data_IF_960660704285
#
_entry.id   IF_960660704285
#
_cell.length_a   1.000
_cell.length_b   1.000
_cell.length_c   1.000
_cell.angle_alpha   90.00
_cell.angle_beta   90.00
_cell.angle_gamma   90.00
#
_symmetry.space_group_name_H-M   'P 1'
#
loop_
_entity.id
_entity.type
_entity.pdbx_description
1 polymer ?
#
# COMPACT_ATOMS: atom_id res chain seq x y z
N UNK A 1 0.05 14.91 -18.77
CA UNK A 1 0.58 13.61 -19.47
C UNK A 1 0.83 12.61 -17.95
N UNK A 2 1.82 13.85 -16.90
CA UNK A 2 2.29 13.18 -15.67
C UNK A 2 0.81 12.90 -14.39
N UNK A 3 -0.10 14.11 -14.34
CA UNK A 3 -1.40 13.39 -13.46
C UNK A 3 -2.36 12.03 -14.10
N UNK A 4 -1.85 11.62 -15.43
CA UNK A 4 -2.62 10.23 -15.80
C UNK A 4 -1.97 9.10 -14.98
N UNK A 5 -0.56 9.35 -15.37
CA UNK A 5 0.22 8.21 -14.18
C UNK A 5 0.30 8.01 -12.92
N UNK A 6 -0.09 9.67 -12.32
CA UNK A 6 0.06 9.34 -11.14
C UNK A 6 -1.01 8.48 -10.18
N UNK A 7 -1.90 8.23 -11.35
CA UNK A 7 -2.88 7.46 -10.13
C UNK A 7 -2.63 5.87 -10.10
N UNK A 8 -2.29 5.03 -9.17
CA UNK A 8 -1.79 3.77 -8.77
C UNK A 8 -3.03 3.14 -9.75
N UNK A 9 -4.58 2.98 -10.11
CA UNK A 9 -4.93 1.99 -10.66
C UNK A 9 -4.54 2.33 -12.40
N UNK A 10 -4.76 3.26 -12.50
CA UNK A 10 -4.03 3.54 -13.73
C UNK A 10 -2.83 3.11 -14.84
N UNK A 11 -1.67 3.07 -13.69
CA UNK A 11 -0.66 2.07 -13.74
C UNK A 11 -0.71 0.67 -13.24
N UNK A 12 -1.70 -0.11 -12.61
CA UNK A 12 -1.72 -1.16 -12.63
C UNK A 12 -2.56 -1.90 -13.76
N UNK A 13 -3.65 -0.91 -14.28
CA UNK A 13 -3.96 -1.06 -15.66
C UNK A 13 -3.15 -1.87 -16.47
N UNK A 14 -2.12 -0.61 -16.62
CA UNK A 14 -1.52 -0.45 -18.13
C UNK A 14 -0.11 -2.16 -18.02
N UNK A 15 0.14 -1.65 -16.65
CA UNK A 15 1.55 -2.98 -16.08
C UNK A 15 0.46 -4.32 -16.70
N UNK A 16 -0.89 -4.73 -16.30
CA UNK A 16 -1.47 -6.14 -16.55
C UNK A 16 -1.58 -5.83 -17.98
N UNK A 17 -2.05 -4.88 -18.70
CA UNK A 17 -2.30 -4.69 -19.97
C UNK A 17 -0.83 -5.43 -21.20
N UNK A 18 0.00 -5.01 -20.62
CA UNK A 18 1.51 -5.05 -20.78
C UNK A 18 1.58 -6.29 -20.99
N UNK A 19 0.88 -7.17 -19.65
CA UNK A 19 1.98 -8.78 -19.66
C UNK A 19 0.45 -9.43 -20.45
N UNK A 20 -0.85 -9.14 -20.74
CA UNK A 20 -2.31 -9.42 -21.32
C UNK A 20 -2.48 -8.94 -21.71
N UNK A 21 -2.67 -8.45 -23.32
CA UNK A 21 -2.80 -7.65 -24.07
C UNK A 21 -4.06 -6.98 -23.85
N UNK A 22 -5.55 -7.97 -23.70
CA UNK A 22 -6.87 -7.54 -23.69
C UNK A 22 -7.20 -8.42 -22.27
N UNK A 23 -8.33 -7.31 -21.62
CA UNK A 23 -8.21 -8.47 -20.11
C UNK A 23 -10.48 -7.69 -20.39
N UNK A 24 -11.21 -8.44 -19.64
CA UNK A 24 -12.62 -7.83 -19.30
C UNK A 24 -12.17 -7.31 -18.75
N UNK A 25 -12.99 -5.73 -18.41
CA UNK A 25 -13.59 -5.02 -17.65
C UNK A 25 -14.08 -5.70 -16.18
N UNK A 26 -14.58 -6.90 -16.11
CA UNK A 26 -14.83 -7.38 -15.47
C UNK A 26 -13.72 -8.15 -14.18
N UNK A 27 -13.09 -8.78 -15.21
CA UNK A 27 -11.92 -9.58 -14.56
C UNK A 27 -10.59 -8.90 -14.46
N UNK A 28 -10.69 -7.44 -14.37
CA UNK A 28 -9.27 -6.61 -14.62
C UNK A 28 -10.03 -5.90 -13.63
N UNK A 29 -11.21 -5.53 -13.04
CA UNK A 29 -12.16 -4.89 -11.42
C UNK A 29 -11.66 -6.18 -10.66
N UNK A 30 -11.61 -7.41 -10.42
CA UNK A 30 -11.31 -8.48 -9.51
C UNK A 30 -9.68 -8.06 -9.35
N UNK A 31 -9.21 -8.21 -10.00
CA UNK A 31 -7.41 -8.04 -10.05
C UNK A 31 -7.01 -6.85 -9.52
N UNK A 32 -7.53 -5.99 -10.04
CA UNK A 32 -7.06 -4.67 -9.29
C UNK A 32 -7.73 -4.39 -7.88
N UNK A 33 -8.96 -5.40 -7.65
CA UNK A 33 -9.22 -5.08 -6.32
C UNK A 33 -8.90 -6.09 -5.16
N UNK A 34 -8.92 -7.26 -6.21
CA UNK A 34 -7.70 -7.90 -5.34
C UNK A 34 -6.39 -7.82 -4.66
N UNK A 35 -5.60 -6.83 -5.74
CA UNK A 35 -4.55 -6.29 -4.97
C UNK A 35 -4.83 -4.75 -3.96
N UNK A 36 -5.85 -4.44 -4.02
CA UNK A 36 -6.23 -2.97 -3.39
C UNK A 36 -6.07 -3.70 -2.04
N UNK A 37 -7.22 -4.91 -1.79
CA UNK A 37 -7.12 -5.56 -0.65
C UNK A 37 -6.56 -6.31 0.13
N UNK A 38 -5.38 -6.92 -0.89
CA UNK A 38 -4.29 -7.52 -0.43
C UNK A 38 -4.91 -8.88 0.09
N UNK A 39 -5.86 -9.39 -0.89
CA UNK A 39 -6.38 -10.37 -0.53
C UNK A 39 -6.67 -11.21 -2.27
N UNK A 40 -7.07 -12.89 -1.85
CA UNK A 40 -6.93 -13.44 -3.35
C UNK A 40 -8.19 -13.29 -4.13
N UNK A 41 -8.50 -13.19 -5.14
CA UNK A 41 -9.65 -13.01 -5.87
C UNK A 41 -11.13 -13.72 -5.75
N UNK A 42 -10.97 -15.08 -5.61
CA UNK A 42 -11.67 -15.71 -4.72
C UNK A 42 -12.41 -15.44 -3.51
N UNK A 43 -11.46 -14.61 -2.69
CA UNK A 43 -11.78 -14.18 -1.36
C UNK A 43 -13.16 -13.00 -1.32
N UNK A 44 -12.70 -11.55 -2.60
CA UNK A 44 -13.67 -11.21 -2.49
C UNK A 44 -14.82 -10.92 -2.58
N UNK A 45 -15.16 -9.91 -1.43
CA UNK A 45 -16.61 -9.63 -1.75
C UNK A 45 -17.37 -8.82 -2.88
N UNK A 46 -18.52 -9.32 -3.56
CA UNK A 46 -19.33 -8.38 -4.60
C UNK A 46 -19.25 -7.09 -4.47
N UNK A 47 -18.98 -6.21 -3.30
CA UNK A 47 -19.20 -5.00 -3.25
C UNK A 47 -17.42 -4.63 -3.34
N UNK A 48 -16.65 -4.88 -3.20
CA UNK A 48 -15.36 -4.44 -3.64
C UNK A 48 -15.21 -4.68 -5.22
N UNK A 49 -15.32 -5.74 -5.62
CA UNK A 49 -15.75 -5.68 -7.29
C UNK A 49 -16.03 -4.85 -7.80
N UNK A 50 -17.63 -4.42 -7.30
CA UNK A 50 -17.98 -3.60 -8.10
C UNK A 50 -17.53 -1.89 -7.62
N UNK A 51 -17.25 -1.90 -6.43
CA UNK A 51 -16.71 -0.42 -6.76
C UNK A 51 -15.54 -0.63 -7.15
N UNK A 52 -14.42 -1.08 -7.71
CA UNK A 52 -13.50 -0.95 -8.28
C UNK A 52 -14.26 -0.72 -10.05
N UNK A 53 -14.84 -2.08 -10.25
CA UNK A 53 -15.36 -1.55 -11.34
C UNK A 53 -16.44 -0.60 -11.87
N UNK A 54 -17.02 -0.10 -11.22
CA UNK A 54 -17.74 1.37 -11.32
C UNK A 54 -16.86 2.21 -11.55
N UNK A 55 -15.71 2.39 -10.93
CA UNK A 55 -14.45 3.71 -11.24
C UNK A 55 -13.34 3.06 -12.22
N UNK A 56 -13.28 2.08 -12.64
CA UNK A 56 -12.72 1.52 -13.76
C UNK A 56 -13.53 2.33 -15.08
N UNK A 57 -14.94 2.10 -15.39
CA UNK A 57 -15.63 2.27 -16.15
C UNK A 57 -15.69 3.42 -16.24
N UNK A 58 -15.93 4.65 -15.13
CA UNK A 58 -16.19 5.70 -14.93
C UNK A 58 -15.05 6.96 -15.16
N UNK A 59 -13.71 6.46 -15.15
CA UNK A 59 -13.00 6.83 -14.65
C UNK A 59 -11.19 6.85 -15.12
N UNK A 60 -11.51 5.59 -15.23
CA UNK A 60 -9.73 4.86 -15.49
C UNK A 60 -9.64 4.61 -17.02
N UNK A 61 -10.70 3.86 -17.32
CA UNK A 61 -10.90 3.18 -18.88
C UNK A 61 -10.90 4.48 -19.76
N UNK A 62 -11.89 5.53 -19.48
CA UNK A 62 -11.93 6.48 -20.24
C UNK A 62 -11.05 7.56 -20.45
N UNK A 63 -10.77 7.67 -19.22
CA UNK A 63 -9.48 8.68 -19.27
C UNK A 63 -7.84 8.41 -20.09
N UNK A 64 -7.90 6.90 -19.70
CA UNK A 64 -6.76 5.93 -20.61
C UNK A 64 -6.84 6.23 -22.09
N UNK A 65 -8.22 5.62 -22.88
CA UNK A 65 -8.36 5.75 -24.08
C UNK A 65 -9.10 7.44 -24.55
N UNK A 66 -9.31 8.43 -24.05
CA UNK A 66 -8.74 9.39 -24.61
C UNK A 66 -7.30 10.10 -24.85
N UNK A 67 -6.15 9.33 -24.42
CA UNK A 67 -5.05 9.52 -24.10
C UNK A 67 -4.37 8.83 -25.17
N UNK A 68 -5.15 7.32 -25.97
CA UNK A 68 -4.64 6.34 -26.79
C UNK A 68 -3.94 5.69 -26.34
N UNK A 69 -4.01 4.85 -25.10
CA UNK A 69 -3.28 3.89 -23.98
C UNK A 69 -3.67 2.48 -24.38
N UNK A 70 -5.05 2.75 -24.23
CA UNK A 70 -6.33 1.35 -23.72
C UNK A 70 -7.48 2.30 -24.89
N UNK A 71 -7.72 0.82 -25.68
CA UNK A 71 -9.27 0.97 -26.19
C UNK A 71 -10.02 0.15 -25.30
N UNK A 72 -11.59 0.34 -25.26
CA UNK A 72 -12.58 0.06 -24.78
C UNK A 72 -13.82 -0.30 -25.41
N UNK A 73 -14.06 -1.83 -25.65
CA UNK A 73 -15.04 -2.57 -26.76
C UNK A 73 -16.48 -2.43 -25.56
N UNK A 74 -17.29 -1.74 -25.81
CA UNK A 74 -18.59 -1.77 -24.76
C UNK A 74 -19.45 -3.12 -25.02
N UNK A 75 -18.98 -3.80 -26.16
CA UNK A 75 -20.07 -4.93 -26.78
C UNK A 75 -19.61 -5.75 -25.65
N UNK A 76 -18.39 -6.36 -25.95
CA UNK A 76 -17.68 -7.37 -25.72
C UNK A 76 -16.97 -6.93 -23.80
N UNK A 77 -16.99 -5.84 -23.79
CA UNK A 77 -16.52 -5.41 -22.38
C UNK A 77 -14.90 -5.73 -21.86
N UNK A 78 -14.43 -5.15 -23.36
CA UNK A 78 -12.89 -5.65 -22.91
C UNK A 78 -12.02 -4.07 -23.10
N UNK A 79 -10.97 -4.34 -22.40
CA UNK A 79 -10.11 -3.03 -22.16
C UNK A 79 -8.89 -4.07 -22.61
N UNK A 80 -7.91 -3.30 -24.07
CA UNK A 80 -7.35 -3.36 -24.94
C UNK A 80 -6.01 -2.65 -24.68
N UNK A 81 -4.68 -3.18 -25.34
CA UNK A 81 -3.52 -1.85 -25.11
C UNK A 81 -3.43 -2.11 -26.58
N UNK A 82 -3.48 -0.31 -26.79
CA UNK A 82 -3.22 0.02 -27.97
C UNK A 82 -2.11 1.00 -28.46
N UNK A 83 -1.65 1.38 -27.34
CA UNK A 83 -0.43 2.40 -27.18
C UNK A 83 0.86 1.34 -27.32
N UNK A 84 2.19 2.14 -27.67
CA UNK A 84 3.07 1.52 -28.02
C UNK A 84 3.65 0.65 -26.07
N UNK A 85 3.99 -0.52 -26.53
CA UNK A 85 4.30 -1.22 -25.12
C UNK A 85 4.99 -0.80 -24.65
N UNK A 86 6.44 -0.58 -25.70
CA UNK A 86 7.82 -0.16 -25.20
C UNK A 86 7.45 1.07 -24.51
N UNK A 87 6.97 2.35 -25.34
CA UNK A 87 6.49 3.21 -24.70
C UNK A 87 6.38 3.29 -23.34
N UNK A 88 5.30 2.71 -22.98
CA UNK A 88 4.23 2.75 -21.90
C UNK A 88 5.10 2.00 -21.04
N UNK A 89 6.09 0.76 -20.98
CA UNK A 89 6.97 0.32 -20.34
C UNK A 89 7.84 1.27 -19.48
N UNK A 90 8.77 2.06 -20.75
CA UNK A 90 9.79 3.31 -20.22
C UNK A 90 9.09 4.12 -19.47
N UNK A 91 7.95 4.53 -19.41
CA UNK A 91 7.43 5.53 -18.86
C UNK A 91 6.52 4.58 -17.58
N UNK A 92 5.97 3.47 -17.62
CA UNK A 92 6.01 3.18 -15.35
C UNK A 92 7.27 3.03 -15.38
N UNK A 93 8.10 2.75 -15.64
CA UNK A 93 9.41 2.62 -14.64
C UNK A 93 10.01 3.63 -14.33
N UNK A 94 9.99 4.98 -14.94
CA UNK A 94 10.59 6.19 -14.55
C UNK A 94 9.43 6.86 -13.43
N UNK A 95 8.34 6.68 -13.50
CA UNK A 95 7.64 7.07 -12.44
C UNK A 95 7.28 6.15 -11.21
N UNK A 96 8.03 4.80 -11.10
CA UNK A 96 7.60 4.04 -9.95
C UNK A 96 9.39 3.57 -9.01
N UNK A 97 9.66 4.45 -8.24
CA UNK A 97 9.68 3.99 -7.08
C UNK A 97 8.78 3.69 -6.00
N UNK A 98 8.35 2.49 -6.50
CA UNK A 98 8.11 1.07 -5.66
C UNK A 98 7.19 1.74 -4.10
N UNK A 99 6.31 2.71 -4.04
CA UNK A 99 5.28 2.97 -3.15
C UNK A 99 4.26 1.78 -2.64
N UNK A 100 5.03 0.40 -3.42
CA UNK A 100 3.55 -0.86 -3.73
C UNK A 100 4.13 -1.83 -2.03
N UNK A 101 4.93 -1.51 -1.43
CA UNK A 101 5.87 -2.74 -0.20
C UNK A 101 5.04 -1.84 1.37
N UNK A 102 4.47 -0.70 1.33
CA UNK A 102 4.68 0.12 2.55
C UNK A 102 3.36 -0.09 3.54
N UNK A 103 2.83 -0.93 2.96
CA UNK A 103 1.85 -1.13 4.42
C UNK A 103 2.21 -2.57 5.30
N UNK A 104 2.58 -3.43 5.09
CA UNK A 104 2.57 -4.93 5.39
C UNK A 104 3.88 -4.96 6.43
N UNK A 105 5.24 -4.14 6.17
CA UNK A 105 6.12 -4.45 7.21
C UNK A 105 6.04 -3.70 8.55
N UNK A 106 5.03 -2.22 8.18
CA UNK A 106 5.56 -1.28 9.44
C UNK A 106 4.77 -1.86 10.62
N UNK A 107 3.40 -2.77 10.23
CA UNK A 107 2.77 -3.08 11.03
C UNK A 107 3.23 -4.28 12.39
N UNK A 108 4.46 -4.72 11.82
CA UNK A 108 5.41 -5.55 12.51
C UNK A 108 6.41 -5.17 13.49
N UNK A 109 6.82 -3.87 13.27
CA UNK A 109 7.24 -3.01 14.13
C UNK A 109 6.10 -2.28 15.36
N UNK A 110 4.74 -1.82 15.12
CA UNK A 110 3.87 -1.59 15.86
C UNK A 110 3.68 -2.80 16.59
N UNK A 111 3.50 -3.83 16.29
CA UNK A 111 3.55 -5.41 17.03
C UNK A 111 4.43 -5.42 18.28
N UNK A 112 5.89 -5.82 17.79
CA UNK A 112 7.10 -5.64 18.39
C UNK A 112 7.32 -4.65 19.96
N UNK A 113 6.42 -3.41 19.25
CA UNK A 113 6.59 -2.36 20.44
C UNK A 113 5.60 -2.17 21.16
N UNK A 114 4.20 -3.03 20.41
CA UNK A 114 3.16 -3.16 21.61
C UNK A 114 3.24 -4.41 22.83
N UNK A 115 4.19 -5.52 21.57
CA UNK A 115 4.15 -6.88 22.70
C UNK A 115 5.09 -6.45 23.64
N UNK A 116 6.29 -6.05 23.55
CA UNK A 116 7.22 -5.11 24.42
C UNK A 116 7.18 -4.41 25.64
N UNK A 117 6.03 -3.24 25.24
CA UNK A 117 5.57 -2.38 26.12
C UNK A 117 4.29 -3.07 26.80
N UNK A 118 3.62 -4.02 26.57
CA UNK A 118 2.88 -5.14 27.35
C UNK A 118 3.16 -6.02 28.21
N UNK A 119 4.44 -6.71 27.74
CA UNK A 119 5.08 -7.47 28.99
C UNK A 119 5.64 -6.34 29.75
N UNK A 120 6.44 -5.81 29.89
CA UNK A 120 6.83 -4.68 30.97
C UNK A 120 5.83 -4.57 31.87
N UNK A 121 4.06 -4.02 31.20
CA UNK A 121 3.27 -3.23 32.25
C UNK A 121 2.65 -4.79 32.89
N UNK A 122 2.67 -6.17 32.12
CA UNK A 122 2.13 -7.19 32.74
C UNK A 122 3.04 -7.50 33.61
N UNK A 123 4.08 -7.60 33.75
CA UNK A 123 5.71 -7.85 34.37
C UNK A 123 5.43 -7.23 35.99
N UNK A 124 4.71 -6.17 35.81
CA UNK A 124 4.46 -4.81 36.73
C UNK A 124 3.10 -5.78 37.53
N UNK A 125 2.22 -5.98 36.84
CA UNK A 125 1.01 -6.32 37.20
C UNK A 125 1.30 -7.43 38.15
N UNK A 126 1.57 -8.90 37.50
CA UNK A 126 1.60 -9.97 38.16
C UNK A 126 2.55 -9.72 39.31
N UNK A 127 3.17 -8.78 40.11
CA UNK A 127 4.12 -8.91 41.53
C UNK A 127 5.05 -10.12 42.02
N UNK A 128 5.52 -10.14 40.34
CA UNK A 128 6.58 -11.23 40.39
C UNK A 128 7.99 -10.24 40.63
N UNK A 129 7.54 -9.17 40.67
CA UNK A 129 9.38 -8.22 41.12
C UNK A 129 9.36 -8.26 42.83
N UNK A 130 9.80 -8.08 43.46
CA UNK A 130 10.56 -7.97 44.52
C UNK A 130 10.18 -6.11 44.85
N UNK A 131 8.92 -6.10 45.33
CA UNK A 131 8.38 -4.99 45.53
C UNK A 131 8.17 -4.08 46.86
N UNK A 132 9.08 -3.26 47.17
CA UNK A 132 9.43 -2.89 48.35
C UNK A 132 9.85 -1.47 47.72
N UNK A 133 10.46 -1.01 46.54
CA UNK A 133 11.10 0.38 46.79
C UNK A 133 10.82 0.40 44.60
N UNK A 134 9.58 0.93 44.66
CA UNK A 134 9.45 1.45 43.35
C UNK A 134 9.13 2.80 43.91
N UNK A 135 10.11 3.85 43.55
CA UNK A 135 10.37 5.05 43.69
C UNK A 135 9.87 5.64 42.55
N UNK A 136 9.24 6.91 42.86
CA UNK A 136 8.65 7.82 41.61
C UNK A 136 9.41 8.13 40.34
N UNK A 137 10.60 7.80 40.30
CA UNK A 137 11.82 7.63 40.06
C UNK A 137 11.85 6.55 38.33
N UNK A 138 11.25 5.63 39.11
CA UNK A 138 11.35 4.00 38.07
C UNK A 138 10.18 4.05 36.88
N UNK A 139 9.43 4.98 37.28
CA UNK A 139 7.53 5.21 36.44
C UNK A 139 8.21 5.87 35.13
N UNK A 140 9.12 7.06 35.80
CA UNK A 140 9.88 8.47 34.72
C UNK A 140 10.18 7.71 33.55
N UNK A 141 11.56 6.70 34.07
CA UNK A 141 12.40 5.60 33.84
C UNK A 141 11.55 4.66 31.98
N UNK A 142 10.23 4.61 32.65
CA UNK A 142 9.52 3.66 31.30
C UNK A 142 8.86 4.31 30.89
N UNK A 143 8.41 5.65 31.47
CA UNK A 143 7.57 6.88 30.18
C UNK A 143 8.43 7.55 29.20
N UNK A 144 9.72 7.25 29.84
CA UNK A 144 11.18 7.80 28.80
C UNK A 144 11.09 6.93 27.98
N UNK A 145 11.43 5.61 28.56
CA UNK A 145 11.57 4.72 27.33
C UNK A 145 10.51 4.33 26.37
N UNK A 146 9.47 4.27 26.49
CA UNK A 146 8.00 4.15 25.62
C UNK A 146 8.24 5.74 24.92
N UNK A 147 8.75 6.84 25.49
CA UNK A 147 8.64 7.98 24.92
C UNK A 147 9.75 7.80 23.41
N UNK A 148 10.55 7.19 23.79
CA UNK A 148 11.98 7.17 22.86
C UNK A 148 11.76 6.10 21.93
N UNK A 149 10.84 5.23 22.15
CA UNK A 149 10.46 4.18 21.01
C UNK A 149 9.06 4.28 19.95
N UNK A 150 8.50 5.32 20.43
CA UNK A 150 7.52 6.20 19.55
C UNK A 150 8.31 7.07 18.73
N UNK A 151 9.22 7.57 19.60
CA UNK A 151 9.90 9.00 19.06
C UNK A 151 10.75 8.17 17.46
N UNK A 152 11.18 7.40 18.23
CA UNK A 152 12.39 6.45 17.24
C UNK A 152 11.30 5.98 15.86
N UNK A 153 10.15 5.47 16.15
CA UNK A 153 9.02 4.71 15.53
C UNK A 153 8.66 5.83 14.67
N UNK A 154 8.55 7.00 14.93
CA UNK A 154 7.90 8.23 14.54
C UNK A 154 8.85 8.63 13.22
N UNK A 155 10.21 9.41 13.89
CA UNK A 155 11.33 9.43 13.09
C UNK A 155 11.48 8.67 11.90
N UNK A 156 11.42 7.07 12.04
CA UNK A 156 12.12 6.29 11.11
C UNK A 156 10.71 6.46 10.21
N UNK A 157 9.70 6.49 10.93
CA UNK A 157 8.41 6.55 9.42
C UNK A 157 7.97 7.67 8.26
N UNK A 158 8.63 9.09 9.72
CA UNK A 158 8.52 10.17 8.43
C UNK A 158 10.09 10.69 7.94
N UNK A 159 11.24 10.54 8.36
CA UNK A 159 12.36 10.82 7.74
C UNK A 159 13.37 9.72 6.96
N UNK A 160 12.89 8.18 7.43
CA UNK A 160 13.64 6.96 6.47
C UNK A 160 13.88 7.31 5.23
N UNK A 161 12.74 8.11 4.79
CA UNK A 161 12.76 8.22 3.17
C UNK A 161 13.56 8.89 2.60
N UNK A 162 13.82 10.64 3.72
CA UNK A 162 14.91 11.55 3.11
C UNK A 162 16.53 11.09 3.35
N UNK A 163 16.92 9.97 4.44
CA UNK A 163 18.10 9.70 4.90
C UNK A 163 18.88 8.69 3.45
N UNK A 164 17.82 7.64 3.03
CA UNK A 164 18.47 7.02 1.98
C UNK A 164 18.33 7.52 0.38
N UNK A 165 18.21 8.95 0.22
CA UNK A 165 18.17 9.98 -0.44
C UNK A 165 19.98 10.51 -0.37
N UNK A 166 20.40 10.62 0.35
CA UNK A 166 21.11 11.31 0.83
C UNK A 166 22.36 10.17 0.79
N UNK A 167 22.77 9.15 0.43
CA UNK A 167 23.60 8.36 0.44
C UNK A 167 23.81 7.39 -0.95
N UNK A 168 23.49 8.55 -1.78
CA UNK A 168 24.04 8.22 -2.99
C UNK A 168 24.43 9.54 -3.99
#
# INVERSE_FOLDING_TARGET
MFDLLGNSRRRRILRHLLDERQITLTDLSARIAAWENDTPVADLTSRERKQVYSSLYQTHVPRLSEHGLVEYDSEERLVSLTGDADRIRRFLEVEAPDRTGFSHQWSRYFLWTAVVGSAVIAGNWLGTAPTTHVTTESLYGVLTVVFMMLSISFVMAVEGPKLLRLGN
#
